data_IF_086144210623
#
_entry.id   IF_086144210623
#
_cell.length_a   1.000
_cell.length_b   1.000
_cell.length_c   1.000
_cell.angle_alpha   90.00
_cell.angle_beta   90.00
_cell.angle_gamma   90.00
#
_symmetry.space_group_name_H-M   'P 1'
#
loop_
_entity.id
_entity.type
_entity.pdbx_description
1 polymer ?
#
# COMPACT_ATOMS: atom_id res chain seq x y z
N UNK A 1 -24.19 -1.31 12.11
CA UNK A 1 -22.93 -0.62 11.36
C UNK A 1 -22.30 -1.77 10.81
N UNK A 2 -22.98 -3.01 10.28
CA UNK A 2 -21.89 -4.13 10.72
C UNK A 2 -22.05 -5.14 9.35
N UNK A 3 -22.35 -3.98 8.41
CA UNK A 3 -22.09 -4.89 6.96
C UNK A 3 -20.97 -4.75 6.49
N UNK A 4 -20.24 -3.67 6.08
CA UNK A 4 -19.08 -3.54 6.00
C UNK A 4 -17.80 -3.98 6.51
N UNK A 5 -17.90 -4.45 8.24
CA UNK A 5 -17.00 -4.91 8.59
C UNK A 5 -16.57 -6.40 8.64
N UNK A 6 -17.84 -6.83 8.09
CA UNK A 6 -17.44 -8.64 7.67
C UNK A 6 -17.36 -8.89 6.47
N UNK A 7 -17.60 -7.45 5.46
CA UNK A 7 -17.41 -7.76 4.20
C UNK A 7 -15.70 -7.35 3.94
N UNK A 8 -15.04 -6.99 4.77
CA UNK A 8 -13.57 -6.62 4.81
C UNK A 8 -12.94 -7.64 5.78
N UNK A 9 -13.50 -8.00 6.44
CA UNK A 9 -12.82 -9.44 7.29
C UNK A 9 -12.87 -10.75 6.88
N UNK A 10 -13.75 -10.97 5.29
CA UNK A 10 -14.20 -11.90 4.33
C UNK A 10 -13.12 -11.75 3.62
N UNK A 11 -12.31 -10.47 3.17
CA UNK A 11 -11.40 -10.14 1.98
C UNK A 11 -10.42 -10.47 2.75
N UNK A 12 -9.99 -10.51 3.98
CA UNK A 12 -8.66 -10.33 4.62
C UNK A 12 -8.42 -11.63 4.73
N UNK A 13 -9.60 -12.56 5.04
CA UNK A 13 -9.20 -14.10 4.83
C UNK A 13 -9.17 -14.77 3.82
N UNK A 14 -8.69 -14.00 2.63
CA UNK A 14 -8.04 -14.54 1.67
C UNK A 14 -6.85 -14.83 1.70
N UNK A 15 -6.10 -14.80 2.99
CA UNK A 15 -4.51 -14.72 2.75
C UNK A 15 -4.85 -16.02 2.61
N UNK A 16 -4.24 -17.01 1.64
CA UNK A 16 -3.35 -17.91 1.51
C UNK A 16 -3.97 -19.41 2.58
N UNK A 17 -5.29 -19.35 2.28
CA UNK A 17 -5.43 -21.02 2.07
C UNK A 17 -4.23 -21.86 0.88
N UNK A 18 -3.35 -22.55 1.39
CA UNK A 18 -2.54 -23.71 0.27
C UNK A 18 -3.63 -24.40 0.34
N UNK A 19 -4.43 -24.42 -0.80
CA UNK A 19 -4.26 -25.36 -1.77
C UNK A 19 -3.53 -26.20 -1.68
N UNK A 20 -3.44 -27.34 -0.85
CA UNK A 20 -2.44 -28.31 -1.48
C UNK A 20 -2.75 -28.42 -2.43
N UNK A 21 -1.28 -29.17 -3.19
CA UNK A 21 -1.45 -29.45 -4.87
C UNK A 21 -1.73 -30.91 -4.69
N UNK A 22 -3.04 -30.69 -4.66
CA UNK A 22 -3.85 -32.57 -5.19
C UNK A 22 -3.76 -32.36 -6.50
N UNK A 23 -2.98 -32.93 -6.71
CA UNK A 23 -3.06 -33.89 -8.24
C UNK A 23 -3.13 -34.83 -7.33
N UNK A 24 -4.48 -35.88 -8.04
CA UNK A 24 -4.44 -36.79 -7.49
C UNK A 24 -3.21 -38.21 -7.83
N UNK A 25 -2.56 -37.73 -8.29
CA UNK A 25 -1.02 -38.44 -8.39
C UNK A 25 -0.42 -38.57 -7.35
N UNK A 26 -0.50 -37.19 -6.47
CA UNK A 26 0.83 -37.03 -5.59
C UNK A 26 0.33 -36.98 -4.52
N UNK A 27 1.12 -37.71 -3.33
CA UNK A 27 0.78 -37.72 -2.02
C UNK A 27 0.29 -36.29 -0.84
N UNK A 28 0.11 -35.89 -0.61
CA UNK A 28 0.62 -34.91 0.69
C UNK A 28 2.15 -34.12 0.75
N UNK A 29 2.22 -33.05 -0.30
CA UNK A 29 3.13 -32.57 0.28
C UNK A 29 3.64 -31.43 0.94
N UNK A 30 4.21 -31.32 2.08
CA UNK A 30 4.60 -30.38 3.16
C UNK A 30 5.30 -29.07 2.44
N UNK A 31 4.67 -27.77 2.61
CA UNK A 31 4.89 -26.51 1.95
C UNK A 31 5.03 -25.41 2.91
N UNK A 32 5.75 -24.29 2.65
CA UNK A 32 5.47 -23.58 3.50
C UNK A 32 5.97 -22.13 2.33
N UNK A 33 5.92 -20.36 3.09
CA UNK A 33 6.26 -19.41 2.35
C UNK A 33 7.07 -18.68 2.78
N UNK A 34 8.07 -18.16 1.87
CA UNK A 34 9.19 -17.65 2.05
C UNK A 34 9.40 -16.39 1.31
N UNK A 35 9.37 -15.26 1.81
CA UNK A 35 9.41 -13.82 0.76
C UNK A 35 8.73 -13.74 -0.17
N UNK A 36 7.07 -14.42 0.57
CA UNK A 36 5.91 -14.11 -0.62
C UNK A 36 5.52 -15.44 -1.82
N UNK A 37 6.77 -16.60 -1.54
CA UNK A 37 6.86 -17.16 -2.47
C UNK A 37 6.95 -18.67 -2.09
N UNK A 38 5.99 -19.74 -3.00
CA UNK A 38 5.27 -21.01 -2.19
C UNK A 38 6.79 -21.48 -2.23
N UNK A 39 7.47 -22.52 -1.09
CA UNK A 39 8.49 -23.28 -0.91
C UNK A 39 7.78 -25.05 -0.31
N UNK A 40 8.56 -25.47 -0.91
CA UNK A 40 7.99 -27.19 -0.80
C UNK A 40 8.99 -27.62 -0.52
N UNK A 41 9.00 -28.69 0.57
CA UNK A 41 9.89 -30.12 1.02
C UNK A 41 10.16 -30.83 0.14
N UNK A 42 11.33 -31.07 -0.75
CA UNK A 42 11.86 -31.64 -1.88
C UNK A 42 11.91 -32.99 -1.43
N UNK A 43 12.14 -33.42 0.09
CA UNK A 43 12.34 -34.92 -0.43
C UNK A 43 10.61 -35.79 -0.18
N UNK A 44 9.58 -34.60 0.52
CA UNK A 44 8.59 -35.37 -0.10
C UNK A 44 8.08 -35.20 -1.48
N UNK A 45 8.18 -35.08 -2.11
CA UNK A 45 8.11 -34.54 -4.08
C UNK A 45 9.35 -35.27 -4.51
N UNK A 46 10.33 -35.99 -4.01
CA UNK A 46 11.15 -36.86 -4.40
C UNK A 46 10.60 -38.22 -3.85
N UNK A 47 10.30 -38.59 -2.80
CA UNK A 47 9.59 -39.70 -2.50
C UNK A 47 8.52 -39.85 -3.29
N UNK A 48 7.40 -38.44 -3.69
CA UNK A 48 6.21 -38.78 -4.40
C UNK A 48 6.35 -39.24 -5.95
N UNK A 49 7.59 -39.12 -6.21
CA UNK A 49 8.16 -39.37 -7.21
C UNK A 49 8.38 -40.94 -7.65
N UNK A 50 8.79 -41.48 -6.49
CA UNK A 50 9.83 -42.95 -6.34
C UNK A 50 11.14 -42.98 -6.30
N UNK A 51 11.88 -41.67 -5.79
CA UNK A 51 13.24 -41.78 -5.86
C UNK A 51 13.51 -42.81 -4.70
N UNK A 52 14.57 -43.43 -4.99
CA UNK A 52 15.06 -44.43 -3.80
C UNK A 52 16.00 -43.53 -2.41
N UNK A 53 16.37 -42.80 -2.64
CA UNK A 53 17.24 -41.50 -2.08
C UNK A 53 17.03 -39.95 -2.14
N UNK A 54 15.73 -40.18 -1.84
CA UNK A 54 14.95 -38.55 -1.80
C UNK A 54 15.72 -37.55 -1.47
N UNK A 55 16.62 -37.26 -0.68
CA UNK A 55 17.56 -36.28 -0.34
C UNK A 55 18.56 -36.38 -1.25
N UNK A 56 18.66 -36.79 -2.09
CA UNK A 56 20.19 -37.21 -2.82
C UNK A 56 19.34 -36.89 -3.94
N UNK A 57 18.57 -37.06 -4.26
CA UNK A 57 17.45 -36.95 -5.69
C UNK A 57 17.37 -35.22 -5.70
N UNK A 58 16.94 -34.33 -4.62
CA UNK A 58 16.87 -33.12 -4.41
C UNK A 58 18.24 -32.47 -4.83
N UNK A 59 18.97 -32.78 -3.96
CA UNK A 59 20.87 -32.46 -4.09
C UNK A 59 21.13 -32.33 -5.33
N UNK A 60 21.02 -33.30 -6.23
CA UNK A 60 21.31 -34.28 -7.65
C UNK A 60 21.08 -33.24 -8.64
N UNK A 61 19.54 -33.14 -8.81
CA UNK A 61 18.55 -32.44 -10.11
C UNK A 61 18.29 -30.90 -9.78
N UNK A 62 18.19 -30.49 -8.19
CA UNK A 62 17.88 -29.19 -8.32
C UNK A 62 19.30 -28.26 -8.18
N UNK A 63 19.49 -26.89 -8.46
CA UNK A 63 20.27 -26.14 -8.48
C UNK A 63 20.38 -25.34 -7.30
N UNK A 64 21.77 -24.93 -7.13
CA UNK A 64 21.80 -24.65 -5.77
C UNK A 64 21.23 -23.18 -5.07
N UNK A 65 20.59 -22.29 -6.37
CA UNK A 65 19.84 -21.11 -6.29
C UNK A 65 18.21 -21.50 -5.95
N UNK A 66 17.75 -22.44 -6.38
CA UNK A 66 16.61 -23.08 -6.39
C UNK A 66 16.14 -23.87 -5.06
N UNK A 67 17.23 -23.85 -4.37
CA UNK A 67 17.05 -25.04 -3.07
C UNK A 67 17.74 -24.47 -1.59
N UNK A 68 17.30 -24.64 -0.41
CA UNK A 68 17.63 -24.09 0.46
C UNK A 68 17.40 -25.17 1.73
N UNK A 69 18.79 -25.52 2.77
CA UNK A 69 18.63 -26.43 4.03
C UNK A 69 18.04 -25.53 4.89
N UNK A 70 16.95 -25.91 5.89
CA UNK A 70 16.47 -25.43 6.82
C UNK A 70 15.96 -26.73 8.09
N UNK A 71 16.33 -25.76 9.23
CA UNK A 71 15.72 -26.90 10.22
C UNK A 71 14.23 -26.78 10.72
N UNK A 72 13.67 -27.78 10.02
CA UNK A 72 12.18 -27.97 10.31
C UNK A 72 11.97 -29.40 11.72
N UNK A 73 10.89 -28.27 12.18
CA UNK A 73 10.64 -29.51 13.46
C UNK A 73 9.65 -30.61 12.42
N UNK A 74 9.77 -31.59 12.09
CA UNK A 74 9.57 -32.34 11.29
C UNK A 74 9.20 -34.07 12.12
N UNK A 75 8.10 -33.71 12.90
CA UNK A 75 7.30 -35.33 13.18
C UNK A 75 7.52 -36.25 11.98
N UNK A 76 8.17 -36.92 11.97
CA UNK A 76 8.42 -37.92 11.00
C UNK A 76 7.22 -38.97 11.38
N UNK A 77 6.19 -38.96 10.55
CA UNK A 77 5.57 -40.21 11.20
C UNK A 77 5.18 -41.05 10.18
N UNK A 78 6.39 -42.07 10.37
CA UNK A 78 6.91 -43.05 9.80
C UNK A 78 7.33 -44.68 10.71
N UNK A 79 7.99 -43.63 11.62
CA UNK A 79 8.61 -44.93 12.53
C UNK A 79 7.99 -45.09 14.08
N UNK A 80 7.07 -43.97 14.42
CA UNK A 80 6.52 -44.16 15.80
C UNK A 80 7.55 -44.00 17.19
N UNK A 81 8.74 -43.60 16.93
CA UNK A 81 9.78 -43.86 17.68
C UNK A 81 11.21 -42.80 17.38
N UNK A 82 11.16 -41.60 16.74
CA UNK A 82 12.24 -40.49 16.65
C UNK A 82 12.08 -39.43 17.88
N UNK A 83 12.77 -38.77 18.73
CA UNK A 83 12.50 -37.75 19.22
C UNK A 83 12.06 -36.33 18.38
N UNK A 84 10.97 -35.77 19.25
CA UNK A 84 10.66 -33.81 18.79
C UNK A 84 12.12 -33.52 18.87
N UNK A 85 12.46 -33.08 17.67
CA UNK A 85 13.66 -32.30 17.17
C UNK A 85 13.90 -32.38 15.88
N UNK A 86 14.51 -30.69 16.04
CA UNK A 86 14.63 -30.32 14.19
C UNK A 86 15.38 -30.85 13.61
N UNK A 87 14.72 -31.26 12.16
CA UNK A 87 16.09 -31.94 10.84
C UNK A 87 16.34 -30.50 9.99
N UNK A 88 17.12 -31.20 10.04
CA UNK A 88 17.64 -30.56 8.33
C UNK A 88 16.99 -31.38 7.05
N UNK A 89 16.38 -30.56 6.55
CA UNK A 89 15.98 -30.54 5.39
C UNK A 89 15.76 -29.45 4.18
N UNK A 90 15.95 -30.28 2.99
CA UNK A 90 16.22 -29.22 2.08
C UNK A 90 14.08 -28.77 1.27
N UNK A 91 14.29 -27.31 1.21
CA UNK A 91 12.91 -27.09 0.75
C UNK A 91 13.44 -26.50 -0.62
N UNK A 92 12.67 -26.40 -1.71
CA UNK A 92 12.65 -26.04 -3.08
C UNK A 92 11.98 -25.21 -3.60
N UNK A 93 12.05 -24.32 -4.10
CA UNK A 93 10.98 -23.11 -5.02
C UNK A 93 10.51 -24.19 -6.00
N UNK A 94 9.37 -23.61 -6.71
CA UNK A 94 8.90 -23.40 -7.82
C UNK A 94 9.95 -24.08 -9.06
N UNK A 95 10.90 -23.21 -9.15
CA UNK A 95 12.07 -23.85 -10.25
C UNK A 95 12.49 -24.96 -10.11
N UNK A 96 13.04 -25.34 -9.02
CA UNK A 96 13.42 -26.47 -8.25
C UNK A 96 12.31 -27.83 -8.19
N UNK A 97 11.55 -27.43 -7.81
CA UNK A 97 10.41 -28.22 -8.24
C UNK A 97 10.07 -29.40 -9.86
N UNK A 98 10.00 -28.12 -10.53
CA UNK A 98 10.06 -28.27 -12.01
C UNK A 98 11.34 -28.89 -12.46
N UNK A 99 12.96 -28.53 -12.12
CA UNK A 99 14.18 -29.02 -12.15
C UNK A 99 14.11 -30.71 -12.00
N UNK A 100 13.27 -30.93 -10.64
CA UNK A 100 13.53 -32.50 -10.18
C UNK A 100 12.54 -33.15 -11.28
N UNK A 101 11.31 -32.78 -11.52
CA UNK A 101 10.36 -33.41 -12.15
C UNK A 101 11.12 -33.49 -13.62
N UNK A 102 11.30 -32.73 -14.35
CA UNK A 102 11.69 -32.94 -15.71
C UNK A 102 12.70 -33.40 -15.86
N UNK A 103 13.83 -33.41 -15.13
CA UNK A 103 15.31 -34.33 -15.01
C UNK A 103 14.85 -35.85 -15.01
N UNK A 104 13.79 -36.23 -13.93
CA UNK A 104 13.48 -37.63 -13.73
C UNK A 104 13.12 -38.53 -15.04
N UNK A 105 13.29 -39.67 -14.35
CA UNK A 105 13.10 -40.92 -15.60
C UNK A 105 12.16 -41.70 -14.75
N UNK A 106 11.61 -41.42 -13.84
CA UNK A 106 10.87 -42.67 -12.85
C UNK A 106 9.14 -42.25 -13.72
N UNK A 107 8.13 -42.94 -13.18
CA UNK A 107 6.77 -42.85 -14.25
C UNK A 107 6.29 -41.77 -14.08
N UNK A 108 6.19 -41.61 -12.51
CA UNK A 108 5.42 -40.20 -12.07
C UNK A 108 5.75 -38.98 -12.58
N UNK A 109 7.10 -39.28 -12.78
CA UNK A 109 7.28 -37.86 -13.30
C UNK A 109 7.14 -37.75 -15.30
N UNK A 110 7.09 -39.15 -15.70
CA UNK A 110 6.84 -38.97 -17.11
C UNK A 110 5.50 -39.15 -17.22
N UNK A 111 4.37 -38.83 -16.31
CA UNK A 111 2.96 -38.91 -16.53
C UNK A 111 2.69 -37.30 -16.13
N UNK A 112 3.23 -36.83 -15.19
CA UNK A 112 3.44 -35.21 -15.51
C UNK A 112 4.00 -34.67 -16.58
N UNK A 113 5.02 -34.89 -16.72
CA UNK A 113 5.43 -34.22 -18.38
C UNK A 113 4.86 -34.74 -19.16
N UNK A 114 4.20 -35.84 -19.53
CA UNK A 114 2.64 -36.08 -20.70
C UNK A 114 1.98 -35.11 -20.74
N UNK A 115 1.27 -34.84 -19.52
CA UNK A 115 0.22 -33.95 -19.34
C UNK A 115 0.69 -32.70 -19.05
N UNK A 116 1.73 -32.01 -18.94
CA UNK A 116 2.27 -30.68 -19.07
C UNK A 116 2.20 -30.57 -20.40
N UNK A 117 2.66 -31.28 -21.37
CA UNK A 117 3.04 -31.28 -22.76
C UNK A 117 2.11 -31.39 -23.62
N UNK A 118 1.40 -32.27 -23.55
CA UNK A 118 -0.35 -32.86 -24.60
C UNK A 118 -1.45 -31.84 -23.88
N UNK A 119 -1.42 -31.53 -22.85
CA UNK A 119 -2.81 -30.61 -22.44
C UNK A 119 -2.23 -29.28 -21.68
N UNK A 120 -1.73 -28.90 -21.16
CA UNK A 120 -1.50 -27.86 -20.06
C UNK A 120 -0.65 -26.71 -21.37
N UNK A 121 0.31 -27.09 -22.05
CA UNK A 121 0.77 -26.34 -22.83
C UNK A 121 0.80 -26.49 -24.06
N UNK A 122 -0.47 -26.67 -24.97
CA UNK A 122 -1.25 -26.74 -25.66
C UNK A 122 -2.63 -26.14 -25.49
N UNK A 123 -3.71 -26.47 -24.38
CA UNK A 123 -4.16 -25.01 -24.01
C UNK A 123 -3.86 -23.61 -24.07
N UNK A 124 -2.55 -23.57 -23.16
CA UNK A 124 -1.91 -22.16 -22.70
C UNK A 124 -1.56 -21.10 -24.20
N UNK A 125 -0.93 -22.58 -24.93
CA UNK A 125 -0.40 -22.19 -26.53
C UNK A 125 -2.16 -21.62 -27.42
N UNK A 126 -3.14 -22.36 -27.17
CA UNK A 126 -4.21 -21.80 -27.96
C UNK A 126 -5.21 -20.80 -27.45
N UNK A 127 -5.32 -20.69 -26.35
CA UNK A 127 -6.54 -19.58 -25.67
C UNK A 127 -5.81 -19.11 -24.56
N UNK A 128 -4.18 -18.89 -24.62
CA UNK A 128 -3.75 -18.20 -23.41
C UNK A 128 -3.94 -18.46 -21.79
N UNK A 129 -4.77 -19.72 -21.87
CA UNK A 129 -4.77 -19.98 -20.53
C UNK A 129 -4.64 -21.72 -20.20
N UNK A 130 -5.04 -22.08 -19.21
CA UNK A 130 -5.58 -23.17 -18.76
C UNK A 130 -6.37 -23.25 -18.06
N UNK A 131 -7.29 -24.28 -17.91
CA UNK A 131 -8.79 -24.08 -16.63
C UNK A 131 -8.86 -25.14 -16.62
N UNK A 132 -9.76 -26.01 -15.54
CA UNK A 132 -9.71 -27.50 -15.01
C UNK A 132 -10.95 -27.95 -15.56
N UNK A 133 -11.20 -28.98 -16.01
CA UNK A 133 -12.97 -29.50 -16.52
C UNK A 133 -14.33 -28.84 -15.53
N UNK A 134 -14.12 -28.48 -14.84
CA UNK A 134 -14.86 -28.37 -13.39
C UNK A 134 -15.48 -26.71 -13.78
N UNK A 135 -13.95 -25.72 -14.02
CA UNK A 135 -14.09 -24.34 -14.33
C UNK A 135 -14.72 -24.55 -16.19
N UNK A 136 -14.77 -24.90 -16.81
CA UNK A 136 -15.02 -25.32 -18.27
C UNK A 136 -16.53 -25.52 -18.12
N UNK A 137 -17.21 -26.38 -17.19
CA UNK A 137 -17.79 -26.88 -17.68
C UNK A 137 -19.42 -26.18 -16.94
N UNK A 138 -18.59 -25.10 -15.88
CA UNK A 138 -19.63 -23.72 -15.89
C UNK A 138 -18.94 -22.79 -15.92
N UNK A 139 -19.08 -22.79 -17.90
CA UNK A 139 -19.02 -21.20 -17.79
C UNK A 139 -19.33 -20.06 -17.39
N UNK A 140 -20.84 -19.94 -17.44
CA UNK A 140 -21.52 -18.78 -16.61
C UNK A 140 -20.84 -18.69 -15.86
N UNK A 141 -20.71 -19.20 -14.64
CA UNK A 141 -19.66 -18.77 -13.16
C UNK A 141 -18.59 -18.33 -13.47
N UNK A 142 -17.91 -18.14 -14.67
CA UNK A 142 -16.54 -18.23 -14.89
C UNK A 142 -16.68 -16.54 -14.94
N UNK A 143 -17.43 -16.84 -16.03
CA UNK A 143 -17.86 -14.83 -16.74
C UNK A 143 -18.21 -14.30 -15.71
N UNK A 144 -19.50 -14.48 -14.71
CA UNK A 144 -19.50 -13.50 -14.04
C UNK A 144 -18.38 -13.21 -13.04
N UNK A 145 -17.55 -13.99 -12.74
CA UNK A 145 -16.66 -13.94 -11.82
C UNK A 145 -15.35 -12.67 -12.33
N UNK A 146 -15.47 -13.09 -13.74
CA UNK A 146 -14.51 -12.57 -14.50
C UNK A 146 -15.04 -10.78 -14.90
N UNK A 147 -16.00 -10.55 -14.89
CA UNK A 147 -17.20 -9.32 -15.32
C UNK A 147 -16.75 -8.22 -13.86
N UNK A 148 -17.04 -9.15 -12.39
CA UNK A 148 -17.04 -8.61 -11.22
C UNK A 148 -15.66 -8.43 -10.89
N UNK A 149 -14.48 -9.32 -11.46
CA UNK A 149 -13.51 -8.91 -10.74
C UNK A 149 -13.14 -7.41 -11.91
N UNK A 150 -13.15 -7.36 -13.27
CA UNK A 150 -13.63 -6.16 -13.82
C UNK A 150 -14.21 -4.56 -13.39
N UNK A 151 -15.36 -4.91 -13.24
CA UNK A 151 -15.64 -4.45 -12.43
C UNK A 151 -14.48 -3.43 -11.05
N UNK A 152 -14.65 -4.11 -10.00
CA UNK A 152 -13.67 -4.05 -8.97
C UNK A 152 -12.42 -3.37 -9.27
N UNK A 153 -11.16 -3.74 -10.17
CA UNK A 153 -10.20 -2.77 -10.90
C UNK A 153 -10.51 -1.50 -11.47
N UNK A 154 -11.46 -1.37 -12.31
CA UNK A 154 -12.38 -0.16 -12.94
C UNK A 154 -12.20 0.53 -11.54
N UNK A 155 -13.45 0.16 -10.61
CA UNK A 155 -13.59 1.31 -9.51
C UNK A 155 -12.45 1.23 -8.62
N UNK A 156 -10.88 0.93 -8.57
CA UNK A 156 -9.66 1.11 -8.46
C UNK A 156 -9.41 2.06 -9.12
N UNK A 157 -9.16 1.84 -10.00
CA UNK A 157 -8.42 2.77 -11.33
C UNK A 157 -9.20 3.98 -10.70
N UNK A 158 -10.65 4.50 -10.90
CA UNK A 158 -11.21 5.83 -11.12
C UNK A 158 -10.90 6.06 -9.10
N UNK A 159 -10.66 5.62 -8.14
CA UNK A 159 -10.57 5.92 -6.70
C UNK A 159 -9.00 6.33 -6.85
N UNK A 160 -8.26 5.71 -7.78
CA UNK A 160 -6.77 6.05 -7.65
C UNK A 160 -6.65 7.44 -8.93
N UNK A 161 -7.46 7.08 -9.95
CA UNK A 161 -7.58 8.63 -10.38
C UNK A 161 -8.03 9.72 -9.21
N UNK A 162 -9.24 9.54 -8.42
CA UNK A 162 -9.52 11.02 -8.17
C UNK A 162 -8.40 11.03 -7.00
N UNK A 163 -8.08 9.81 -6.78
CA UNK A 163 -6.77 10.77 -4.92
C UNK A 163 -5.00 11.19 -6.07
N UNK A 164 -5.28 11.10 -7.36
CA UNK A 164 -4.14 11.83 -8.26
C UNK A 164 -4.36 12.87 -8.74
N UNK A 165 -5.90 13.34 -8.82
CA UNK A 165 -6.44 14.42 -9.21
C UNK A 165 -6.94 15.58 -7.79
N UNK A 166 -6.78 14.52 -6.76
CA UNK A 166 -6.83 15.58 -5.41
C UNK A 166 -5.04 15.52 -4.92
N UNK A 167 -4.35 15.21 -5.16
CA UNK A 167 -2.78 15.18 -5.31
C UNK A 167 -2.39 16.85 -5.81
N UNK A 168 -2.96 16.95 -7.07
CA UNK A 168 -2.51 18.30 -7.63
C UNK A 168 -2.58 19.76 -6.97
N UNK A 169 -3.77 19.40 -6.19
CA UNK A 169 -4.09 20.92 -5.39
C UNK A 169 -3.53 21.24 -4.17
N UNK A 170 -2.45 20.34 -4.18
CA UNK A 170 -1.08 20.70 -3.06
C UNK A 170 -0.47 21.71 -3.38
N UNK A 171 -0.28 22.10 -4.31
CA UNK A 171 0.78 23.45 -4.44
C UNK A 171 0.86 24.29 -3.59
N UNK A 172 -0.02 24.85 -3.25
CA UNK A 172 -0.36 25.74 -1.68
C UNK A 172 -0.22 25.01 -0.44
N UNK A 173 -1.03 23.65 -0.35
CA UNK A 173 -1.21 23.24 0.86
C UNK A 173 0.36 22.67 1.50
N UNK A 174 1.40 22.24 0.53
CA UNK A 174 2.53 21.54 0.69
C UNK A 174 3.56 22.72 1.13
N UNK A 175 3.21 23.84 0.63
CA UNK A 175 3.84 25.54 0.95
C UNK A 175 3.38 25.60 2.30
N UNK A 176 2.42 25.84 2.74
CA UNK A 176 2.35 26.10 4.09
C UNK A 176 2.41 24.87 5.05
N UNK A 177 2.53 23.40 5.25
CA UNK A 177 2.81 22.57 5.65
C UNK A 177 4.45 21.93 5.92
N UNK A 178 5.02 22.76 4.98
CA UNK A 178 6.60 22.86 5.52
C UNK A 178 7.01 23.90 5.99
N UNK A 179 6.44 24.89 6.03
CA UNK A 179 6.51 26.08 6.88
C UNK A 179 6.48 26.11 8.03
N UNK A 180 6.69 25.43 9.41
CA UNK A 180 6.17 24.95 10.33
C UNK A 180 6.35 26.72 11.64
N UNK A 181 6.60 27.67 11.11
CA UNK A 181 6.44 28.59 11.90
C UNK A 181 5.12 29.54 11.34
N UNK A 182 4.60 30.11 12.52
CA UNK A 182 3.60 31.37 12.43
C UNK A 182 4.38 32.63 11.83
N UNK A 183 3.80 32.84 10.61
CA UNK A 183 4.32 34.15 9.68
C UNK A 183 3.31 34.93 9.74
N UNK A 184 4.06 36.34 9.58
CA UNK A 184 2.96 37.39 9.54
C UNK A 184 2.00 37.64 8.66
N UNK A 185 0.87 38.54 8.97
CA UNK A 185 0.08 38.55 7.84
C UNK A 185 0.12 39.19 6.24
N UNK A 186 1.45 39.62 6.55
CA UNK A 186 2.38 40.51 5.02
C UNK A 186 2.59 39.63 4.39
N UNK A 187 3.21 38.25 5.04
CA UNK A 187 3.60 37.21 4.27
C UNK A 187 2.75 36.63 3.26
N UNK A 188 1.51 36.26 4.37
CA UNK A 188 0.25 35.71 3.74
C UNK A 188 -0.16 36.91 2.59
N UNK A 189 -0.39 37.76 2.12
CA UNK A 189 -1.36 38.79 1.49
C UNK A 189 -0.04 38.68 0.51
N UNK A 190 1.40 38.76 0.05
CA UNK A 190 1.96 38.35 -0.82
C UNK A 190 1.63 37.08 -1.75
N UNK A 191 1.25 36.21 -0.73
CA UNK A 191 1.07 35.05 -1.41
C UNK A 191 -0.19 35.11 -2.50
N UNK A 192 -1.26 36.55 -2.52
CA UNK A 192 -2.16 37.08 -3.10
C UNK A 192 -2.31 37.75 -4.31
N UNK A 193 -0.89 38.41 -3.95
CA UNK A 193 -0.26 40.01 -4.73
C UNK A 193 -0.77 41.21 -4.37
N UNK A 194 -1.71 40.89 -2.75
CA UNK A 194 -1.99 42.23 -2.13
C UNK A 194 -0.98 42.90 -1.05
N UNK A 195 -1.41 43.96 -0.34
CA UNK A 195 -0.63 44.76 0.45
C UNK A 195 -1.45 43.96 1.92
N UNK A 196 -0.66 43.91 2.88
CA UNK A 196 -1.31 43.82 4.42
C UNK A 196 -2.41 44.52 4.52
N UNK A 197 -2.76 45.89 4.23
CA UNK A 197 -3.69 47.01 4.41
C UNK A 197 -4.76 46.05 3.85
N UNK A 198 -5.09 45.77 2.49
CA UNK A 198 -6.12 45.03 1.95
C UNK A 198 -6.45 43.33 2.10
N UNK A 199 -5.87 43.10 2.66
CA UNK A 199 -5.66 41.53 3.19
C UNK A 199 -6.38 41.88 4.65
N UNK A 200 -5.96 42.61 5.23
CA UNK A 200 -6.69 42.95 6.84
C UNK A 200 -7.95 43.37 6.69
N UNK A 201 -8.30 44.19 5.86
CA UNK A 201 -9.53 44.57 5.42
C UNK A 201 -10.53 43.82 5.05
N UNK A 202 -10.30 43.16 4.07
CA UNK A 202 -10.94 41.66 3.51
C UNK A 202 -11.32 40.76 4.64
N UNK A 203 -10.29 40.59 5.78
CA UNK A 203 -10.58 39.38 6.79
C UNK A 203 -11.42 40.10 7.63
N UNK A 204 -11.77 41.84 7.76
CA UNK A 204 -12.22 42.33 8.71
C UNK A 204 -13.78 42.50 7.77
N UNK A 205 -14.03 42.80 6.91
CA UNK A 205 -15.27 43.21 6.26
C UNK A 205 -16.03 41.06 5.62
N UNK A 206 -15.34 40.24 6.15
CA UNK A 206 -15.70 39.06 6.54
C UNK A 206 -15.82 38.63 7.56
N UNK A 207 -15.69 38.93 9.05
CA UNK A 207 -16.18 39.17 10.50
C UNK A 207 -15.10 38.15 10.81
N UNK A 208 -13.62 37.94 10.33
CA UNK A 208 -12.75 37.43 10.71
C UNK A 208 -11.99 37.76 12.19
N UNK A 209 -11.63 39.04 11.89
CA UNK A 209 -11.00 39.74 12.38
C UNK A 209 -11.30 41.19 12.84
N UNK A 210 -10.81 41.69 14.36
CA UNK A 210 -11.03 43.52 14.20
C UNK A 210 -9.82 44.41 14.80
N UNK A 211 -9.76 45.43 14.63
CA UNK A 211 -8.41 46.10 14.83
C UNK A 211 -8.83 46.58 16.40
N UNK A 212 -7.53 46.27 17.01
CA UNK A 212 -7.69 46.60 18.88
C UNK A 212 -6.18 47.57 19.01
N UNK A 213 -6.39 48.76 18.46
CA UNK A 213 -5.10 49.95 18.45
C UNK A 213 -4.58 49.41 17.63
N UNK A 214 -2.96 48.99 17.77
CA UNK A 214 -2.26 48.55 16.95
C UNK A 214 -1.97 47.32 16.59
N UNK A 215 -3.00 46.70 16.81
CA UNK A 215 -2.66 45.07 16.59
C UNK A 215 -4.84 44.23 15.76
N UNK A 216 -4.18 43.51 15.17
CA UNK A 216 -5.07 42.80 14.40
C UNK A 216 -6.16 41.62 15.44
N UNK A 217 -6.87 41.30 15.88
CA UNK A 217 -7.01 40.01 16.23
C UNK A 217 -8.57 39.49 16.24
N UNK A 218 -8.36 38.31 16.00
CA UNK A 218 -10.05 37.56 15.72
C UNK A 218 -11.13 37.57 16.59
N UNK A 219 -11.79 37.63 16.03
CA UNK A 219 -13.43 37.53 16.84
C UNK A 219 -13.52 36.41 17.67
N UNK A 220 -14.63 36.65 18.25
CA UNK A 220 -14.78 34.99 19.21
C UNK A 220 -14.92 33.65 18.80
N UNK A 221 -15.49 34.00 17.58
CA UNK A 221 -16.17 32.87 16.82
C UNK A 221 -14.68 31.88 16.46
N UNK A 222 -13.78 32.93 16.14
CA UNK A 222 -12.02 31.78 16.18
C UNK A 222 -11.39 32.18 16.77
N UNK A 223 -11.41 32.90 17.86
CA UNK A 223 -10.33 32.71 18.69
C UNK A 223 -9.64 32.00 19.70
N UNK A 224 -10.72 31.24 19.57
CA UNK A 224 -10.62 29.48 20.09
C UNK A 224 -9.64 28.32 19.50
N UNK A 225 -9.78 28.95 18.02
CA UNK A 225 -9.74 27.81 16.81
C UNK A 225 -7.87 27.63 16.97
N UNK A 226 -7.04 28.30 17.59
CA UNK A 226 -5.67 28.50 17.34
C UNK A 226 -5.16 28.40 16.15
N UNK A 227 -6.01 29.65 15.53
CA UNK A 227 -5.79 30.12 14.00
C UNK A 227 -4.55 31.26 14.08
N UNK A 228 -4.51 31.75 15.17
CA UNK A 228 -2.74 33.19 15.22
C UNK A 228 -2.72 32.89 16.88
N UNK A 229 -1.34 33.42 16.55
CA UNK A 229 -0.47 33.81 17.89
C UNK A 229 0.13 34.92 17.94
N UNK A 230 0.19 35.63 19.19
CA UNK A 230 0.34 36.90 19.71
C UNK A 230 2.13 36.56 19.89
N UNK A 231 3.19 37.36 19.17
CA UNK A 231 4.46 37.56 19.73
C UNK A 231 4.95 38.98 20.30
N UNK A 232 5.78 39.17 20.88
CA UNK A 232 5.71 40.43 21.30
C UNK A 232 7.73 40.89 21.80
N UNK A 233 7.63 41.93 20.75
CA UNK A 233 8.70 42.67 20.54
C UNK A 233 9.36 43.80 21.21
N UNK A 234 10.37 43.58 21.86
CA UNK A 234 11.05 44.50 22.72
C UNK A 234 11.89 45.16 21.87
N UNK A 235 11.43 46.62 21.49
CA UNK A 235 12.85 47.57 20.61
C UNK A 235 13.42 48.59 22.31
N UNK A 236 14.94 49.05 21.64
CA UNK A 236 15.24 50.05 22.96
C UNK A 236 14.52 51.00 22.53
N UNK A 237 14.35 52.25 23.55
CA UNK A 237 13.94 53.83 22.87
C UNK A 237 15.34 54.57 22.90
N UNK A 238 15.44 55.28 22.19
CA UNK A 238 16.40 55.94 22.18
C UNK A 238 16.95 57.02 23.48
N UNK A 239 16.50 57.04 24.75
CA UNK A 239 16.53 57.21 26.13
C UNK A 239 16.76 55.98 27.22
N UNK A 240 16.94 55.22 26.50
CA UNK A 240 17.23 54.13 27.44
C UNK A 240 16.37 53.07 27.92
N UNK A 241 15.28 52.98 27.82
CA UNK A 241 14.02 52.64 28.11
C UNK A 241 13.09 50.93 26.82
N UNK A 242 13.28 50.18 27.65
CA UNK A 242 12.70 49.15 26.99
C UNK A 242 11.44 49.30 26.36
N UNK A 243 11.32 49.09 25.44
CA UNK A 243 9.68 49.85 24.54
C UNK A 243 9.21 47.90 24.16
N UNK A 244 7.88 47.87 24.40
CA UNK A 244 7.09 46.19 24.04
C UNK A 244 6.11 46.58 23.10
N UNK A 245 6.29 45.90 21.43
CA UNK A 245 5.40 46.28 20.55
C UNK A 245 4.68 43.99 20.40
N UNK A 246 3.44 44.76 19.93
CA UNK A 246 2.75 43.30 20.13
C UNK A 246 2.51 43.25 18.80
N UNK A 247 2.46 42.08 18.22
CA UNK A 247 2.13 41.76 16.68
C UNK A 247 1.29 40.57 16.15
N UNK A 248 0.41 40.29 15.41
CA UNK A 248 -0.60 38.91 15.24
C UNK A 248 0.20 38.47 14.15
N UNK A 249 0.42 36.71 14.49
CA UNK A 249 1.35 35.90 13.59
C UNK A 249 0.25 35.03 13.59
N UNK A 250 0.23 34.31 11.92
CA UNK A 250 -0.81 33.12 11.51
C UNK A 250 -0.16 32.10 11.59
N UNK A 251 -0.80 30.54 12.14
CA UNK A 251 -0.31 29.92 12.33
C UNK A 251 -0.61 29.10 10.96
N UNK A 252 0.01 27.34 11.27
CA UNK A 252 -0.35 26.79 9.96
C UNK A 252 -1.49 26.47 9.87
N UNK A 253 -2.71 26.22 10.88
CA UNK A 253 -3.78 26.10 10.81
C UNK A 253 -4.65 27.80 10.30
N UNK A 254 -4.36 28.51 10.36
CA UNK A 254 -4.57 29.75 9.94
C UNK A 254 -4.51 30.04 8.81
N UNK A 255 -3.60 29.92 8.26
CA UNK A 255 -3.26 30.07 6.79
C UNK A 255 -4.05 29.34 6.07
N UNK A 256 -4.87 27.67 6.52
CA UNK A 256 -5.20 27.28 5.73
C UNK A 256 -6.81 27.68 5.89
N UNK A 257 -7.20 28.25 7.03
CA UNK A 257 -7.94 29.19 7.24
C UNK A 257 -8.46 29.58 6.66
N UNK A 258 -7.56 30.93 6.02
CA UNK A 258 -7.64 31.94 5.16
C UNK A 258 -8.33 31.28 3.99
N UNK A 259 -7.16 30.60 3.43
CA UNK A 259 -6.93 30.00 1.88
C UNK A 259 -8.51 29.34 1.62
N UNK A 260 -9.17 28.54 2.87
CA UNK A 260 -10.50 28.02 2.29
C UNK A 260 -11.32 29.37 2.36
N UNK A 261 -11.74 30.08 3.15
CA UNK A 261 -11.99 31.47 3.18
C UNK A 261 -12.23 32.03 2.15
N UNK A 262 -10.61 32.11 1.68
CA UNK A 262 -10.61 33.46 0.40
C UNK A 262 -11.30 32.71 -0.99
N UNK A 263 -10.84 31.29 -0.91
CA UNK A 263 -11.29 30.27 -2.23
C UNK A 263 -12.58 30.62 -2.14
N UNK A 264 -13.43 30.13 -1.37
CA UNK A 264 -14.89 30.38 -0.96
C UNK A 264 -15.61 31.71 -1.83
N UNK A 265 -14.77 32.62 -2.01
CA UNK A 265 -15.08 33.88 -2.08
C UNK A 265 -14.29 34.27 -3.55
N UNK A 266 -13.65 33.33 -4.15
CA UNK A 266 -13.16 33.57 -5.44
C UNK A 266 -12.01 34.14 -5.04
N UNK A 267 -11.25 33.70 -4.66
CA UNK A 267 -9.29 34.49 -4.34
C UNK A 267 -9.12 32.87 -4.44
N UNK A 268 -8.16 33.20 -5.42
CA UNK A 268 -7.05 32.13 -4.69
C UNK A 268 -5.14 32.56 -4.91
N UNK A 269 -4.24 32.47 -4.46
CA UNK A 269 -3.02 32.56 -4.24
C UNK A 269 -2.44 32.64 -5.72
N UNK A 270 -1.61 33.56 -6.38
CA UNK A 270 -1.06 33.70 -7.46
C UNK A 270 -0.28 32.26 -7.95
N UNK A 271 0.09 31.71 -7.18
CA UNK A 271 0.98 30.29 -6.99
C UNK A 271 -0.17 29.57 -8.08
N UNK A 272 -1.69 29.22 -7.75
CA UNK A 272 -2.37 28.63 -8.49
C UNK A 272 -2.93 29.02 -9.67
N UNK A 273 -2.83 30.39 -9.49
CA UNK A 273 -3.25 31.53 -11.02
C UNK A 273 -2.40 30.63 -12.51
N UNK A 274 -0.83 30.80 -11.68
CA UNK A 274 0.52 30.06 -12.41
C UNK A 274 0.47 28.54 -13.01
N UNK A 275 -0.12 27.94 -12.34
CA UNK A 275 -0.60 26.32 -12.73
C UNK A 275 -1.22 26.16 -13.72
N UNK A 276 -2.48 27.27 -13.75
CA UNK A 276 -3.41 26.45 -14.68
C UNK A 276 -3.69 27.63 -15.72
N UNK A 277 -2.58 28.16 -15.84
CA UNK A 277 -2.14 29.07 -17.06
C UNK A 277 -0.89 28.30 -18.13
#
# INVERSE_FOLDING_TARGET
MDLKVNFIRKTKEVFMNIEIFRNSEFKDIRTMVMNGEPWFVGKDIAENLGYSNSSKAVINHVETEDKQFIMLDLADSQNGNVPKGQTKTAVINESGLYSLILSSKLPQAKKFKRWVTSEVLPSIRRHGMYATDELLDNPDLFILVLEELKRERQEKLILKQQNLEMKPKASYYDIVLSCKEAVAITVISKDYGWSARKMNKKLHELGVQFKQGNIWLLYQDYAEEGYTCTKTYSFNKGNGEVGTKIHTYWTQKGRLFIYNLLKSEGYVPLIEIKEAA
#
